data_IF_829586494523
#
_entry.id   IF_829586494523
#
_cell.length_a   1.000
_cell.length_b   1.000
_cell.length_c   1.000
_cell.angle_alpha   90.00
_cell.angle_beta   90.00
_cell.angle_gamma   90.00
#
_symmetry.space_group_name_H-M   'P 1'
#
loop_
_entity.id
_entity.type
_entity.pdbx_description
1 polymer ?
#
# COMPACT_ATOMS: atom_id res chain seq x y z
N UNK A 1 -14.93 48.76 -24.28
CA UNK A 1 -15.38 49.41 -22.80
C UNK A 1 -16.07 48.79 -21.87
N UNK A 2 -15.03 48.29 -20.85
CA UNK A 2 -15.48 47.58 -20.01
C UNK A 2 -15.00 47.07 -18.85
N UNK A 3 -14.75 48.17 -17.79
CA UNK A 3 -13.67 48.32 -16.73
C UNK A 3 -14.19 47.02 -15.80
N UNK A 4 -12.73 46.85 -15.70
CA UNK A 4 -12.37 45.45 -13.99
C UNK A 4 -12.54 46.26 -13.13
N UNK A 5 -12.88 46.61 -11.89
CA UNK A 5 -12.78 47.35 -10.85
C UNK A 5 -11.95 46.19 -9.70
N UNK A 6 -10.99 46.40 -9.74
CA UNK A 6 -10.07 45.79 -8.57
C UNK A 6 -10.54 46.54 -7.28
N UNK A 7 -10.64 45.91 -6.07
CA UNK A 7 -10.03 46.37 -4.27
C UNK A 7 -10.67 44.89 -3.37
N UNK A 8 -9.67 45.24 -2.10
CA UNK A 8 -9.05 44.68 -1.95
C UNK A 8 -8.40 43.49 -0.75
N UNK A 9 -7.52 43.32 -0.49
CA UNK A 9 -7.16 42.75 0.80
C UNK A 9 -7.47 43.15 2.23
N UNK A 10 -7.94 42.77 2.91
CA UNK A 10 -7.81 42.95 4.23
C UNK A 10 -7.82 41.72 5.43
N UNK A 11 -6.26 41.94 6.59
CA UNK A 11 -5.72 40.96 7.42
C UNK A 11 -6.79 40.67 8.61
N UNK A 12 -6.59 39.28 8.69
CA UNK A 12 -6.91 39.37 10.39
C UNK A 12 -6.21 37.94 11.01
N UNK A 13 -4.73 38.08 12.06
CA UNK A 13 -4.10 38.02 12.41
C UNK A 13 -4.97 37.45 13.69
N UNK A 14 -4.56 35.80 14.39
CA UNK A 14 -4.28 35.64 15.33
C UNK A 14 -3.45 34.13 15.76
N UNK A 15 -2.27 34.60 15.55
CA UNK A 15 -1.60 33.15 16.47
C UNK A 15 -1.39 33.20 18.22
N UNK A 16 -1.79 32.22 18.58
CA UNK A 16 -1.70 32.45 19.81
C UNK A 16 -0.41 31.38 20.54
N UNK A 17 1.05 31.73 20.43
CA UNK A 17 1.77 31.19 20.81
C UNK A 17 1.97 30.32 22.77
N UNK A 18 2.26 29.19 23.11
CA UNK A 18 2.61 28.94 24.19
C UNK A 18 3.78 29.04 24.38
N UNK A 19 3.75 29.48 26.27
CA UNK A 19 4.84 29.73 27.00
C UNK A 19 4.41 29.26 28.42
N UNK A 20 4.93 28.66 29.13
CA UNK A 20 4.44 28.62 30.82
C UNK A 20 5.48 29.44 31.42
N UNK A 21 4.50 29.79 32.89
CA UNK A 21 5.41 30.87 33.80
C UNK A 21 5.27 29.58 34.93
N UNK A 22 6.68 29.93 35.67
CA UNK A 22 7.57 29.33 36.75
C UNK A 22 6.87 29.53 38.18
N UNK A 23 6.50 28.49 38.72
CA UNK A 23 5.83 28.32 40.39
C UNK A 23 6.75 29.17 41.23
N UNK A 24 6.06 29.92 41.85
CA UNK A 24 6.88 30.29 43.23
C UNK A 24 6.18 29.91 44.64
N UNK A 25 6.40 29.60 45.42
CA UNK A 25 5.81 29.28 46.95
C UNK A 25 6.12 30.57 47.97
N UNK A 26 4.98 30.71 47.81
CA UNK A 26 5.28 31.61 49.49
C UNK A 26 4.05 30.95 50.45
N UNK A 27 4.51 30.99 51.59
CA UNK A 27 4.26 30.71 52.78
C UNK A 27 3.41 31.44 53.67
N UNK A 28 2.54 31.04 54.88
CA UNK A 28 2.06 31.86 56.08
C UNK A 28 0.27 32.17 56.00
N UNK A 29 -0.12 31.28 57.33
CA UNK A 29 -0.44 31.96 58.58
C UNK A 29 -2.06 32.26 57.98
N UNK A 30 -2.92 31.14 58.98
CA UNK A 30 -4.04 31.29 59.91
C UNK A 30 -5.10 32.31 59.56
N UNK A 31 -6.21 31.26 59.78
CA UNK A 31 -7.35 31.81 59.78
C UNK A 31 -8.90 30.98 59.11
N UNK A 32 -9.27 30.77 60.01
CA UNK A 32 -10.53 29.11 59.68
C UNK A 32 -11.48 30.02 58.95
N UNK A 33 -11.69 29.31 58.04
CA UNK A 33 -13.42 28.76 57.53
C UNK A 33 -13.33 27.98 56.89
N UNK A 34 -14.38 26.82 57.78
CA UNK A 34 -14.58 25.61 56.80
C UNK A 34 -16.16 26.19 55.63
N UNK A 35 -15.83 26.23 54.30
CA UNK A 35 -16.87 26.46 53.55
C UNK A 35 -16.82 24.98 52.97
N UNK A 36 -17.47 23.90 53.15
CA UNK A 36 -17.64 22.82 52.69
C UNK A 36 -18.21 22.78 50.64
N UNK A 37 -17.46 23.04 50.25
CA UNK A 37 -17.50 23.27 48.87
C UNK A 37 -17.91 21.52 48.66
N UNK A 38 -18.81 20.80 48.52
CA UNK A 38 -19.30 19.50 47.44
C UNK A 38 -18.78 19.66 46.31
N UNK A 39 -16.85 19.60 45.89
CA UNK A 39 -16.60 19.31 44.54
C UNK A 39 -16.77 17.95 43.96
N UNK A 40 -18.35 17.84 43.04
CA UNK A 40 -18.91 16.59 42.15
C UNK A 40 -16.91 16.46 41.61
N UNK A 41 -16.59 15.46 41.74
CA UNK A 41 -15.62 14.58 40.78
C UNK A 41 -15.58 14.03 39.80
N UNK A 42 -16.24 15.06 38.67
CA UNK A 42 -16.50 14.36 37.25
C UNK A 42 -15.44 13.89 36.81
N UNK A 43 -15.26 12.63 37.35
CA UNK A 43 -14.21 11.63 36.51
C UNK A 43 -14.11 11.87 34.93
N UNK A 44 -13.05 12.88 34.55
CA UNK A 44 -13.33 12.77 32.95
C UNK A 44 -12.18 11.17 32.36
N UNK A 45 -13.31 10.54 32.47
CA UNK A 45 -12.47 9.00 32.25
C UNK A 45 -12.06 9.56 30.53
N UNK A 46 -10.93 9.60 30.35
CA UNK A 46 -9.64 9.62 29.46
C UNK A 46 -10.31 7.58 28.97
N UNK A 47 -11.22 7.51 27.84
CA UNK A 47 -11.50 6.22 27.58
C UNK A 47 -10.01 6.39 26.42
N UNK A 48 -9.26 5.26 27.00
CA UNK A 48 -7.51 4.58 26.59
C UNK A 48 -8.53 3.00 26.38
N UNK A 49 -9.13 3.37 24.65
CA UNK A 49 -9.14 2.07 24.21
C UNK A 49 -7.63 1.45 23.65
N UNK A 50 -7.44 0.07 24.74
CA UNK A 50 -6.66 -1.02 24.67
C UNK A 50 -7.14 -1.99 24.17
N UNK A 51 -6.94 -1.66 22.76
CA UNK A 51 -6.82 -3.05 21.56
C UNK A 51 -6.24 -3.73 21.76
N UNK A 52 -6.31 -5.53 21.94
CA UNK A 52 -5.18 -5.99 22.06
C UNK A 52 -4.58 -5.96 20.92
N UNK A 53 -3.26 -6.13 20.52
CA UNK A 53 -2.24 -5.90 19.97
C UNK A 53 -2.04 -6.77 18.75
N UNK A 54 -2.81 -7.65 19.00
CA UNK A 54 -3.09 -8.66 17.98
C UNK A 54 -3.86 -8.98 16.44
N UNK A 55 -4.97 -7.61 16.45
CA UNK A 55 -6.26 -7.47 15.45
C UNK A 55 -6.40 -5.92 15.26
N UNK A 56 -5.45 -5.08 15.61
CA UNK A 56 -5.25 -3.57 14.63
C UNK A 56 -4.20 -3.98 13.25
N UNK A 57 -4.51 -3.77 12.20
CA UNK A 57 -3.69 -4.16 11.30
C UNK A 57 -2.45 -2.95 11.56
N UNK A 58 -1.32 -2.98 10.81
CA UNK A 58 -0.17 -2.04 10.75
C UNK A 58 -0.51 -0.77 10.63
N UNK A 59 0.23 0.73 11.12
CA UNK A 59 -0.01 1.51 10.21
C UNK A 59 0.93 2.14 8.88
N UNK A 60 0.75 3.03 8.25
CA UNK A 60 1.35 3.15 7.44
C UNK A 60 2.84 3.92 7.50
N UNK A 61 3.48 4.11 9.10
CA UNK A 61 3.94 4.87 9.92
C UNK A 61 4.64 3.41 10.30
N UNK A 62 4.01 2.49 10.85
CA UNK A 62 4.48 1.45 11.47
C UNK A 62 5.75 -0.03 10.00
N UNK A 63 4.85 0.76 9.12
CA UNK A 63 5.24 -0.01 7.94
C UNK A 63 6.60 0.45 7.40
N UNK A 64 6.65 1.65 7.02
CA UNK A 64 7.89 2.61 6.72
C UNK A 64 9.18 2.33 7.90
N UNK A 65 8.62 2.88 8.95
CA UNK A 65 9.56 1.86 10.23
C UNK A 65 10.46 0.60 10.06
N UNK A 66 9.44 0.00 9.53
CA UNK A 66 9.54 -1.25 9.70
C UNK A 66 11.40 -1.78 8.39
N UNK A 67 10.97 -0.66 6.89
CA UNK A 67 11.43 -0.76 6.07
C UNK A 67 13.03 0.05 6.25
N UNK A 68 12.54 0.99 7.25
CA UNK A 68 13.92 1.69 7.43
C UNK A 68 14.81 0.99 8.59
N UNK A 69 14.00 -0.04 9.52
CA UNK A 69 14.92 -1.06 10.41
C UNK A 69 15.53 -2.34 9.92
N UNK A 70 14.59 -2.85 8.59
CA UNK A 70 15.46 -3.46 7.96
C UNK A 70 16.40 -3.15 6.77
N UNK A 71 15.98 -2.46 6.47
CA UNK A 71 17.36 -1.25 5.54
C UNK A 71 18.15 0.24 5.77
N UNK A 72 19.41 -0.25 6.18
CA UNK A 72 20.32 0.64 6.83
C UNK A 72 20.88 1.68 6.18
N UNK A 73 21.08 1.12 4.93
CA UNK A 73 21.88 1.76 3.71
C UNK A 73 21.09 3.17 3.41
N UNK A 74 21.80 3.91 2.99
CA UNK A 74 21.53 5.48 2.47
C UNK A 74 20.85 4.97 0.92
N UNK A 75 19.66 5.20 0.94
CA UNK A 75 19.31 5.33 -0.86
C UNK A 75 19.25 6.53 -1.27
N UNK A 76 19.64 6.50 -2.80
CA UNK A 76 19.34 7.84 -3.06
C UNK A 76 18.42 8.69 -3.61
N UNK A 77 18.12 9.95 -3.29
CA UNK A 77 16.97 10.52 -3.66
C UNK A 77 16.00 10.27 -4.37
N UNK A 78 16.31 9.82 -5.56
CA UNK A 78 15.83 9.72 -6.95
C UNK A 78 15.00 8.04 -6.86
N UNK A 79 15.58 7.25 -6.15
CA UNK A 79 14.54 5.95 -5.70
C UNK A 79 13.98 6.10 -4.58
N UNK A 80 14.78 7.01 -3.33
CA UNK A 80 13.86 6.76 -2.02
C UNK A 80 12.40 7.48 -1.93
N UNK A 81 12.20 8.16 -2.94
CA UNK A 81 10.70 8.81 -2.81
C UNK A 81 9.82 7.94 -3.51
N UNK A 82 10.21 7.56 -5.00
CA UNK A 82 9.13 6.81 -5.42
C UNK A 82 9.09 5.18 -4.73
N UNK A 83 10.13 4.80 -4.05
CA UNK A 83 10.17 3.46 -2.92
C UNK A 83 9.27 3.52 -2.05
N UNK A 84 9.25 4.85 -0.89
CA UNK A 84 8.13 5.37 -0.32
C UNK A 84 7.05 5.36 -0.49
N UNK A 85 6.65 5.97 -1.76
CA UNK A 85 5.39 6.03 -2.32
C UNK A 85 4.86 5.00 -2.58
N UNK A 86 5.61 3.99 -3.02
CA UNK A 86 5.21 2.21 -3.63
C UNK A 86 5.02 1.52 -2.16
N UNK A 87 5.64 1.66 -1.20
CA UNK A 87 5.41 1.17 0.00
C UNK A 87 4.06 1.44 0.48
N UNK A 88 3.51 2.50 0.56
CA UNK A 88 2.59 3.44 1.20
C UNK A 88 1.25 3.09 0.06
N UNK A 89 1.52 2.71 -1.02
CA UNK A 89 0.17 2.40 -1.70
C UNK A 89 -0.07 0.70 -1.84
N UNK A 90 1.28 0.12 -1.48
CA UNK A 90 1.37 -1.12 -1.40
C UNK A 90 0.64 -1.45 0.04
N UNK A 91 0.87 -1.03 1.31
CA UNK A 91 0.33 -0.98 2.42
C UNK A 91 -1.18 -0.93 2.53
N UNK A 92 -1.78 0.35 1.80
CA UNK A 92 -2.77 0.35 1.96
C UNK A 92 -3.70 -0.76 1.35
N UNK A 93 -2.91 -1.42 0.22
CA UNK A 93 -3.53 -2.08 -0.80
C UNK A 93 -3.67 -3.96 0.16
N UNK A 94 -2.46 -4.24 0.96
CA UNK A 94 -2.39 -5.05 1.99
C UNK A 94 -2.86 -5.55 2.89
N UNK A 95 -3.60 -4.69 3.39
CA UNK A 95 -4.23 -4.40 4.89
C UNK A 95 -5.84 -4.11 4.53
N UNK A 96 -6.01 -3.97 3.07
CA UNK A 96 -7.81 -4.21 2.60
C UNK A 96 -8.43 -4.99 3.10
N UNK A 97 -9.48 -4.89 3.65
CA UNK A 97 -10.54 -6.32 4.13
C UNK A 97 -10.43 -7.43 2.90
N UNK A 98 -10.29 -6.67 1.72
CA UNK A 98 -10.45 -7.30 0.40
C UNK A 98 -9.31 -8.31 -0.25
N UNK A 99 -8.57 -8.07 0.30
CA UNK A 99 -7.53 -8.30 -0.09
C UNK A 99 -6.75 -9.67 0.05
N UNK A 100 -6.84 -10.17 -1.20
CA UNK A 100 -6.56 -11.39 -1.45
C UNK A 100 -4.69 -11.14 -2.28
N UNK A 101 -3.99 -12.53 -1.76
CA UNK A 101 -2.56 -12.39 -2.49
C UNK A 101 -2.74 -13.29 -3.79
N UNK A 102 -2.40 -12.49 -4.98
CA UNK A 102 -2.28 -12.97 -6.41
C UNK A 102 -0.88 -13.22 -7.02
N UNK A 103 -0.51 -14.33 -7.48
CA UNK A 103 0.72 -14.69 -8.20
C UNK A 103 1.00 -13.67 -9.71
N UNK A 104 -0.55 -13.30 -9.95
CA UNK A 104 -0.13 -12.33 -11.05
C UNK A 104 0.03 -11.06 -10.47
N UNK A 105 -0.81 -10.36 -9.49
CA UNK A 105 0.03 -9.56 -8.82
C UNK A 105 1.26 -8.91 -8.56
N UNK A 106 1.78 -10.37 -7.65
CA UNK A 106 3.60 -10.67 -7.51
C UNK A 106 4.24 -10.22 -8.76
N UNK A 107 3.64 -10.75 -10.09
CA UNK A 107 4.58 -10.76 -11.44
C UNK A 107 4.57 -9.19 -11.52
N UNK A 108 3.49 -8.53 -11.71
CA UNK A 108 3.21 -6.97 -11.93
C UNK A 108 3.82 -5.82 -10.88
N UNK A 109 4.17 -6.58 -10.02
CA UNK A 109 4.56 -5.65 -8.64
C UNK A 109 6.66 -6.52 -8.96
N UNK A 110 6.53 -7.39 -8.91
CA UNK A 110 8.28 -7.26 -9.29
C UNK A 110 8.68 -6.81 -10.70
N UNK A 111 7.79 -6.61 -11.87
CA UNK A 111 8.28 -5.99 -13.03
C UNK A 111 8.47 -4.48 -12.80
N UNK A 112 7.32 -4.25 -11.91
CA UNK A 112 7.42 -2.58 -11.57
C UNK A 112 8.98 -2.25 -10.90
N UNK A 113 8.87 -2.73 -10.02
CA UNK A 113 10.26 -2.78 -8.81
C UNK A 113 11.64 -3.23 -9.76
N UNK A 114 11.70 -3.92 -10.63
CA UNK A 114 12.72 -3.93 -11.48
C UNK A 114 13.20 -3.11 -12.41
N UNK A 115 11.99 -2.64 -13.40
CA UNK A 115 12.03 -1.27 -14.00
C UNK A 115 12.51 -0.21 -12.76
N UNK A 116 11.99 -0.02 -12.14
CA UNK A 116 11.71 1.19 -11.42
C UNK A 116 13.85 1.41 -10.50
N UNK A 117 13.70 0.50 -10.19
CA UNK A 117 15.44 0.00 -10.20
C UNK A 117 16.26 0.09 -11.17
N UNK A 118 15.86 0.09 -12.40
CA UNK A 118 16.56 0.08 -13.35
C UNK A 118 18.13 1.40 -13.09
N UNK A 119 19.05 0.59 -13.40
CA UNK A 119 20.66 1.41 -12.97
C UNK A 119 20.79 2.14 -11.81
N UNK A 120 20.53 1.14 -10.88
CA UNK A 120 20.64 1.47 -9.63
C UNK A 120 22.14 0.68 -9.23
N UNK A 121 23.11 1.45 -8.51
CA UNK A 121 24.88 1.36 -9.08
C UNK A 121 25.14 0.32 -8.41
N UNK A 122 24.17 -0.47 -7.32
CA UNK A 122 24.56 -1.94 -6.84
C UNK A 122 23.40 -2.82 -6.72
N UNK A 123 23.72 -3.97 -7.53
CA UNK A 123 22.47 -5.19 -8.01
C UNK A 123 22.01 -5.51 -6.63
N UNK A 124 23.18 -5.78 -5.76
CA UNK A 124 22.78 -6.56 -4.30
C UNK A 124 22.55 -5.77 -3.63
N UNK A 125 22.43 -3.89 -3.52
CA UNK A 125 21.72 -3.30 -2.76
C UNK A 125 20.23 -3.20 -3.04
N UNK A 126 19.87 -3.56 -4.71
CA UNK A 126 19.01 -3.53 -5.17
C UNK A 126 17.89 -4.63 -4.68
N UNK A 127 18.70 -6.02 -4.65
CA UNK A 127 17.99 -7.03 -4.22
C UNK A 127 17.63 -6.95 -2.32
N UNK A 128 18.43 -6.17 -2.08
CA UNK A 128 18.59 -6.22 -0.18
C UNK A 128 17.30 -5.16 -0.20
N UNK A 129 17.34 -4.25 -0.99
CA UNK A 129 16.10 -3.37 -0.64
C UNK A 129 14.54 -3.97 -0.97
N UNK A 130 14.34 -5.10 -1.89
CA UNK A 130 13.26 -5.92 -2.55
C UNK A 130 12.92 -6.26 -1.28
N UNK A 131 14.01 -7.20 -0.66
CA UNK A 131 13.98 -8.18 0.71
C UNK A 131 13.13 -7.20 1.72
N UNK A 132 13.90 -6.15 2.20
CA UNK A 132 13.25 -5.26 3.07
C UNK A 132 12.00 -4.50 3.18
N UNK A 133 11.31 -4.29 1.63
CA UNK A 133 10.59 -3.66 0.86
C UNK A 133 9.54 -5.35 1.37
N UNK A 134 9.53 -6.00 1.08
CA UNK A 134 8.69 -6.94 1.31
C UNK A 134 8.31 -7.56 2.80
N UNK A 135 9.82 -7.61 3.23
CA UNK A 135 9.09 -8.06 4.87
C UNK A 135 8.89 -6.72 5.41
N UNK A 136 9.28 -5.55 5.24
CA UNK A 136 8.25 -4.68 5.98
C UNK A 136 6.60 -4.84 5.66
N UNK A 137 5.77 -4.91 4.86
CA UNK A 137 4.54 -5.54 4.62
C UNK A 137 4.03 -6.75 5.17
N UNK A 138 5.31 -7.30 6.16
CA UNK A 138 4.98 -8.85 6.54
C UNK A 138 4.66 -9.55 5.42
N UNK A 139 5.22 -9.82 4.15
CA UNK A 139 5.00 -10.77 3.42
C UNK A 139 6.42 -11.56 2.79
N UNK A 140 6.55 -12.79 2.25
CA UNK A 140 7.93 -13.13 1.78
C UNK A 140 8.27 -12.78 0.20
N UNK A 141 9.93 -12.13 0.06
CA UNK A 141 10.12 -11.76 -0.66
C UNK A 141 10.15 -13.02 -1.68
N UNK A 142 10.71 -14.27 -1.09
CA UNK A 142 10.94 -15.34 -2.24
C UNK A 142 10.04 -15.49 -2.71
N UNK A 143 8.99 -15.76 -2.10
CA UNK A 143 7.34 -15.75 -2.80
C UNK A 143 7.46 -15.27 -3.80
N UNK A 144 7.36 -14.43 -3.98
CA UNK A 144 7.27 -12.98 -4.79
C UNK A 144 8.19 -13.07 -6.02
N UNK A 145 9.44 -13.32 -5.82
CA UNK A 145 9.87 -13.71 -6.68
C UNK A 145 10.13 -15.07 -7.63
N UNK A 146 9.77 -15.44 -6.90
CA UNK A 146 9.45 -17.73 -7.59
C UNK A 146 8.24 -17.14 -7.78
N UNK A 147 7.52 -16.90 -7.36
CA UNK A 147 5.91 -17.12 -8.39
C UNK A 147 5.78 -15.91 -9.53
N UNK A 148 6.77 -14.65 -9.44
CA UNK A 148 6.43 -13.66 -10.27
C UNK A 148 7.44 -14.86 -11.40
N UNK A 149 8.73 -15.71 -11.12
CA UNK A 149 9.31 -16.31 -12.22
C UNK A 149 8.63 -17.52 -13.04
N UNK A 150 7.81 -17.96 -11.93
CA UNK A 150 6.70 -19.43 -12.63
C UNK A 150 5.65 -18.69 -13.69
N UNK A 151 5.08 -17.56 -13.37
CA UNK A 151 4.37 -17.24 -13.98
C UNK A 151 4.82 -16.51 -15.52
N UNK A 152 5.92 -15.94 -15.59
CA UNK A 152 6.94 -15.75 -16.88
C UNK A 152 6.86 -16.58 -17.38
N UNK A 153 8.16 -17.93 -16.70
CA UNK A 153 8.37 -19.08 -17.51
C UNK A 153 6.75 -19.42 -18.07
N UNK A 154 5.88 -19.73 -17.57
CA UNK A 154 4.49 -20.11 -18.15
C UNK A 154 3.92 -19.43 -19.42
N UNK A 155 4.00 -18.11 -19.42
CA UNK A 155 3.47 -17.31 -20.53
C UNK A 155 4.45 -17.32 -21.64
N UNK A 156 6.00 -17.36 -21.41
CA UNK A 156 7.18 -17.65 -22.64
C UNK A 156 6.40 -18.90 -23.09
N UNK A 157 6.69 -20.01 -22.47
CA UNK A 157 5.75 -20.96 -23.25
C UNK A 157 4.70 -21.32 -23.88
N UNK A 158 3.23 -20.38 -23.48
CA UNK A 158 2.25 -19.97 -24.12
C UNK A 158 2.79 -19.51 -25.68
N UNK A 159 1.36 -20.10 -26.72
CA UNK A 159 1.32 -19.04 -27.85
C UNK A 159 -0.35 -18.04 -27.35
N UNK A 160 0.01 -16.53 -28.20
CA UNK A 160 -1.29 -15.93 -27.65
C UNK A 160 -2.42 -16.72 -27.91
N UNK A 161 -3.09 -17.43 -28.26
CA UNK A 161 -4.30 -18.19 -28.74
C UNK A 161 -4.38 -18.79 -27.28
N UNK A 162 -2.92 -19.46 -27.00
CA UNK A 162 -3.79 -20.65 -25.85
C UNK A 162 -3.69 -19.72 -24.04
N UNK A 163 -3.15 -18.58 -24.52
CA UNK A 163 -3.49 -17.81 -23.34
C UNK A 163 -4.81 -17.35 -22.81
N UNK A 164 -5.97 -17.31 -24.41
CA UNK A 164 -6.99 -16.70 -23.60
C UNK A 164 -8.24 -18.31 -23.55
N UNK A 165 -7.01 -19.62 -23.62
CA UNK A 165 -8.41 -20.39 -23.78
C UNK A 165 -7.76 -21.16 -22.36
N UNK A 166 -6.85 -20.54 -21.27
CA UNK A 166 -7.18 -21.21 -20.29
C UNK A 166 -8.12 -21.81 -19.20
N UNK A 167 -9.25 -21.63 -19.33
CA UNK A 167 -10.60 -22.21 -18.64
C UNK A 167 -10.35 -23.55 -19.17
N UNK A 168 -10.03 -24.10 -20.44
CA UNK A 168 -10.20 -25.25 -20.69
C UNK A 168 -9.14 -26.08 -20.69
N UNK A 169 -8.28 -26.14 -20.13
CA UNK A 169 -6.69 -26.60 -19.88
C UNK A 169 -6.68 -27.31 -18.07
N UNK A 170 -5.90 -28.00 -18.02
CA UNK A 170 -6.15 -28.38 -16.39
C UNK A 170 -4.02 -28.15 -16.16
N UNK A 171 -3.72 -27.01 -15.85
CA UNK A 171 -2.55 -26.72 -15.11
C UNK A 171 -2.18 -26.09 -14.04
N UNK A 172 -1.26 -25.66 -13.27
CA UNK A 172 -1.31 -24.93 -11.99
C UNK A 172 -1.40 -23.69 -12.30
N UNK A 173 -0.80 -23.11 -12.83
CA UNK A 173 -1.21 -21.25 -13.80
C UNK A 173 -2.41 -21.43 -14.27
N UNK A 174 -3.14 -22.26 -14.79
CA UNK A 174 -4.17 -22.10 -15.51
C UNK A 174 -5.51 -22.01 -14.25
N UNK A 175 -5.24 -23.12 -13.44
CA UNK A 175 -6.16 -22.92 -11.57
C UNK A 175 -6.36 -21.69 -11.01
N UNK A 176 -4.76 -21.05 -10.83
CA UNK A 176 -4.70 -19.46 -10.49
C UNK A 176 -5.39 -18.83 -11.01
N UNK A 177 -5.64 -18.85 -12.72
CA UNK A 177 -5.71 -17.65 -13.49
C UNK A 177 -7.84 -18.44 -13.41
N UNK A 178 -7.57 -19.48 -13.19
CA UNK A 178 -9.44 -19.91 -13.30
C UNK A 178 -10.08 -19.11 -12.05
N UNK A 179 -9.27 -19.66 -11.05
CA UNK A 179 -10.05 -18.91 -9.81
C UNK A 179 -9.78 -17.51 -9.25
N UNK A 180 -9.01 -16.91 -10.23
CA UNK A 180 -8.72 -15.45 -10.24
C UNK A 180 -10.19 -14.82 -10.92
N UNK A 181 -10.07 -15.72 -12.34
CA UNK A 181 -11.16 -15.44 -12.93
C UNK A 181 -12.08 -15.42 -12.44
N UNK A 182 -13.16 -16.45 -11.64
CA UNK A 182 -14.33 -17.00 -10.82
C UNK A 182 -14.63 -15.42 -9.99
N UNK A 183 -13.44 -15.30 -9.55
CA UNK A 183 -13.11 -14.34 -8.16
C UNK A 183 -13.90 -12.73 -8.38
N UNK A 184 -13.25 -12.54 -10.23
CA UNK A 184 -13.80 -11.28 -10.53
C UNK A 184 -14.62 -11.47 -11.31
N UNK A 185 -15.51 -12.17 -11.65
CA UNK A 185 -16.70 -12.47 -11.96
C UNK A 185 -17.68 -12.37 -11.08
N UNK A 186 -17.76 -13.39 -9.98
CA UNK A 186 -18.86 -13.34 -8.97
C UNK A 186 -18.86 -12.18 -8.52
N UNK A 187 -19.94 -12.02 -7.13
CA UNK A 187 -20.03 -10.99 -6.62
C UNK A 187 -19.29 -10.51 -5.03
N UNK A 188 -18.05 -11.50 -5.27
CA UNK A 188 -17.02 -11.57 -4.90
C UNK A 188 -15.93 -9.96 -4.32
N UNK A 189 -15.25 -10.19 -3.06
CA UNK A 189 -14.55 -9.36 -3.02
C UNK A 189 -13.30 -9.00 -3.59
N UNK A 190 -13.38 -8.71 -5.22
CA UNK A 190 -12.07 -8.74 -5.84
C UNK A 190 -11.30 -7.23 -5.80
N UNK A 191 -9.97 -7.52 -5.56
CA UNK A 191 -9.12 -6.15 -5.07
C UNK A 191 -8.23 -5.43 -6.19
N UNK A 192 -9.08 -5.50 -7.45
CA UNK A 192 -8.15 -4.99 -8.75
C UNK A 192 -7.04 -3.76 -7.93
N UNK A 193 -6.04 -3.81 -8.49
CA UNK A 193 -4.89 -2.86 -8.57
C UNK A 193 -3.99 -3.07 -9.70
N UNK A 194 -3.33 -1.69 -9.84
CA UNK A 194 -2.38 -0.94 -10.60
C UNK A 194 -1.31 -2.19 -10.94
N UNK A 195 -1.00 -3.11 -9.96
CA UNK A 195 -0.21 -4.43 -9.81
C UNK A 195 -0.29 -5.61 -10.63
N UNK A 196 -1.78 -5.65 -10.22
CA UNK A 196 -2.53 -6.78 -11.08
C UNK A 196 -2.34 -6.59 -12.52
N UNK A 197 -2.78 -5.06 -12.70
CA UNK A 197 -2.94 -4.69 -14.39
C UNK A 197 -1.69 -5.31 -14.75
N UNK A 198 -0.47 -4.61 -14.80
CA UNK A 198 0.59 -4.73 -14.73
C UNK A 198 1.26 -6.15 -15.23
N UNK A 199 0.82 -7.10 -14.27
CA UNK A 199 1.38 -8.87 -14.34
C UNK A 199 0.17 -9.03 -15.49
N UNK A 200 -0.97 -9.14 -15.61
CA UNK A 200 -1.94 -9.38 -16.61
C UNK A 200 -1.05 -8.88 -18.09
N UNK A 201 -0.55 -7.39 -18.31
CA UNK A 201 -0.28 -7.09 -19.43
C UNK A 201 1.03 -8.01 -19.52
N UNK A 202 2.18 -8.00 -18.72
CA UNK A 202 3.03 -8.89 -18.73
C UNK A 202 3.15 -9.97 -19.33
N UNK A 203 1.87 -10.77 -18.86
CA UNK A 203 1.77 -12.37 -19.56
C UNK A 203 1.18 -12.28 -20.67
N UNK A 204 0.65 -11.30 -21.35
CA UNK A 204 0.24 -10.68 -22.60
C UNK A 204 0.96 -10.67 -23.63
N UNK A 205 2.14 -9.70 -22.76
CA UNK A 205 3.55 -9.28 -23.62
C UNK A 205 4.25 -10.38 -24.00
N UNK A 206 4.72 -11.56 -22.73
CA UNK A 206 5.37 -12.65 -22.76
C UNK A 206 4.89 -13.55 -23.83
N UNK A 207 3.33 -13.84 -23.95
CA UNK A 207 2.72 -14.96 -24.64
C UNK A 207 2.57 -14.18 -26.30
N UNK A 208 3.02 -13.11 -26.29
CA UNK A 208 3.36 -12.34 -28.13
C UNK A 208 1.59 -12.09 -28.28
N UNK A 209 0.96 -12.23 -27.65
CA UNK A 209 -1.00 -11.64 -27.14
C UNK A 209 -0.90 -10.56 -27.16
N UNK A 210 -0.34 -9.48 -27.93
CA UNK A 210 -0.12 -8.09 -28.10
C UNK A 210 -0.86 -7.37 -29.29
N UNK A 211 -1.75 -8.46 -29.74
CA UNK A 211 -2.99 -7.72 -30.43
C UNK A 211 -4.14 -7.15 -29.90
N UNK A 212 -4.78 -5.91 -30.31
CA UNK A 212 -5.82 -5.20 -29.47
C UNK A 212 -6.95 -5.64 -29.39
N UNK A 213 -6.85 -7.13 -30.69
CA UNK A 213 -8.40 -7.76 -30.23
C UNK A 213 -8.00 -9.25 -29.62
N UNK A 214 -6.97 -9.59 -28.74
CA UNK A 214 -6.74 -10.30 -27.60
C UNK A 214 -7.29 -10.25 -26.95
N UNK A 215 -7.33 -8.52 -26.50
CA UNK A 215 -7.34 -7.66 -25.17
C UNK A 215 -9.33 -7.96 -25.10
N UNK A 216 -9.69 -7.39 -26.08
CA UNK A 216 -11.23 -7.56 -26.33
C UNK A 216 -11.84 -8.89 -25.91
N UNK A 217 -11.01 -10.55 -26.30
CA UNK A 217 -11.28 -11.45 -26.20
C UNK A 217 -11.45 -12.11 -24.62
N UNK A 218 -10.18 -11.51 -24.08
CA UNK A 218 -10.14 -11.61 -22.47
C UNK A 218 -11.18 -10.98 -21.52
N UNK A 219 -11.55 -9.33 -22.40
CA UNK A 219 -12.51 -9.09 -21.54
C UNK A 219 -14.19 -9.18 -21.72
N UNK A 220 -14.22 -9.73 -23.24
CA UNK A 220 -15.35 -10.47 -23.14
C UNK A 220 -15.72 -12.10 -22.78
N UNK A 221 -14.34 -12.78 -22.36
CA UNK A 221 -14.89 -13.86 -21.67
C UNK A 221 -15.49 -13.58 -20.29
N UNK A 222 -14.92 -12.35 -19.89
CA UNK A 222 -15.74 -12.06 -18.59
C UNK A 222 -17.28 -11.70 -18.74
N UNK A 223 -17.37 -12.18 -19.38
CA UNK A 223 -18.94 -10.86 -20.03
C UNK A 223 -19.68 -11.67 -20.39
N UNK A 224 -19.84 -13.31 -20.68
CA UNK A 224 -20.22 -14.22 -21.36
C UNK A 224 -19.81 -15.89 -20.60
N UNK A 225 -20.32 -15.67 -19.55
CA UNK A 225 -20.39 -16.99 -19.26
C UNK A 225 -21.31 -17.22 -17.99
#
# INVERSE_FOLDING_TARGET
>A
MAAISSLPFAALRRAADWRPSTATAAVSVSGGVMLNARARRGSRSVVRCVATAGDIPPTVADTKMNFLKSYKRPIPSIYSTVLQELLVQQHLMRYKSTYQYDPVFALGFVTVYDQLMEGYPSTEDRDAIFKSYVTALNEDPEQYRADAQRMEEWARSQNGNLLVEFSSRDGEIESILKDISERAQGKGNFSYSRFFAVGLFRLLELSNATEPTVLDKVLCCSKHQ
#
